data_IF_973327622643
#
_entry.id   IF_973327622643
#
_cell.length_a   1.000
_cell.length_b   1.000
_cell.length_c   1.000
_cell.angle_alpha   90.00
_cell.angle_beta   90.00
_cell.angle_gamma   90.00
#
_symmetry.space_group_name_H-M   'P 1'
#
loop_
_entity.id
_entity.type
_entity.pdbx_description
1 polymer ?
#
# COMPACT_ATOMS: atom_id res chain seq x y z
N UNK A 1 -7.30 7.40 -3.66
CA UNK A 1 -5.62 8.19 -2.77
C UNK A 1 -4.73 6.58 -2.46
N UNK A 2 -4.53 5.91 -3.26
CA UNK A 2 -3.11 5.24 -2.65
C UNK A 2 -2.00 6.76 -2.80
N UNK A 3 -1.75 6.95 -1.74
CA UNK A 3 -0.39 8.11 -1.45
C UNK A 3 0.79 7.77 -2.67
N UNK A 4 1.07 8.80 -3.33
CA UNK A 4 1.81 8.56 -4.31
C UNK A 4 3.34 9.74 -4.41
N UNK A 5 4.37 8.65 -3.53
CA UNK A 5 5.58 9.20 -3.87
C UNK A 5 6.62 8.94 -5.73
N UNK A 6 6.34 10.08 -6.12
CA UNK A 6 7.02 9.85 -7.47
C UNK A 6 8.06 11.31 -7.51
N UNK A 7 9.41 11.31 -7.63
CA UNK A 7 10.02 12.35 -7.95
C UNK A 7 10.35 12.07 -9.16
N UNK A 8 9.88 13.25 -9.82
CA UNK A 8 11.15 13.91 -11.11
C UNK A 8 11.12 15.69 -10.84
N UNK A 9 12.71 16.27 -10.99
CA UNK A 9 12.49 17.76 -11.32
C UNK A 9 11.78 17.81 -12.62
N UNK A 10 10.76 18.54 -12.75
CA UNK A 10 9.99 19.50 -13.46
C UNK A 10 9.26 18.59 -14.52
N UNK A 11 7.94 18.98 -14.37
CA UNK A 11 7.14 18.39 -15.50
C UNK A 11 6.04 16.97 -15.38
N UNK A 12 5.11 17.34 -15.21
CA UNK A 12 3.85 16.71 -15.33
C UNK A 12 3.58 15.55 -14.68
N UNK A 13 2.96 15.18 -13.53
CA UNK A 13 2.54 14.30 -12.61
C UNK A 13 1.83 12.87 -13.53
N UNK A 14 3.22 11.94 -13.57
CA UNK A 14 2.58 10.88 -14.21
C UNK A 14 2.72 10.14 -13.19
N UNK A 15 1.96 9.46 -12.81
CA UNK A 15 1.64 8.40 -11.94
C UNK A 15 2.32 6.73 -12.42
N UNK A 16 2.93 6.20 -11.96
CA UNK A 16 3.52 4.84 -12.12
C UNK A 16 2.42 3.57 -12.25
N UNK A 17 1.93 3.86 -11.09
CA UNK A 17 0.26 3.03 -10.92
C UNK A 17 -0.70 3.01 -11.73
N UNK A 18 -1.07 2.21 -12.58
CA UNK A 18 -1.89 2.18 -13.35
C UNK A 18 -3.08 1.85 -13.33
N UNK A 19 -3.34 0.91 -12.21
CA UNK A 19 -4.77 0.48 -11.51
C UNK A 19 -4.43 -0.02 -9.96
N UNK A 20 -5.71 -0.49 -9.65
CA UNK A 20 -5.83 -0.87 -8.45
C UNK A 20 -7.27 -2.01 -8.24
N UNK A 21 -6.92 -3.46 -8.20
CA UNK A 21 -7.88 -4.37 -8.10
C UNK A 21 -7.88 -4.40 -6.54
N UNK A 22 -9.27 -4.41 -6.08
CA UNK A 22 -9.14 -5.19 -4.46
C UNK A 22 -10.53 -6.21 -4.60
N UNK A 23 -10.30 -6.71 -3.39
CA UNK A 23 -11.59 -7.95 -3.16
C UNK A 23 -11.52 -7.88 -1.25
N UNK A 24 -13.10 -7.65 -0.69
CA UNK A 24 -13.46 -7.98 0.36
C UNK A 24 -13.96 -8.96 0.64
N UNK A 25 -13.90 -9.99 1.48
CA UNK A 25 -14.60 -11.39 1.59
C UNK A 25 -15.10 -11.31 3.10
N UNK A 26 -16.23 -11.17 3.42
CA UNK A 26 -16.77 -11.26 5.12
C UNK A 26 -17.58 -12.26 5.11
N UNK A 27 -17.11 -13.10 6.27
CA UNK A 27 -17.14 -14.29 6.95
C UNK A 27 -17.96 -13.87 8.66
N UNK A 28 -19.26 -13.93 9.00
CA UNK A 28 -18.93 -13.48 10.28
C UNK A 28 -18.33 -12.14 10.42
N UNK A 29 -17.79 -11.83 11.98
CA UNK A 29 -17.12 -10.61 12.18
C UNK A 29 -15.52 -10.48 11.49
N UNK A 30 -15.82 -11.62 11.19
CA UNK A 30 -13.77 -11.45 10.00
C UNK A 30 -14.07 -10.96 8.51
N UNK A 31 -12.94 -10.04 8.49
CA UNK A 31 -12.81 -9.76 7.27
C UNK A 31 -11.60 -9.89 6.44
N UNK A 32 -11.32 -10.70 5.32
CA UNK A 32 -10.47 -10.52 4.88
C UNK A 32 -10.33 -9.71 3.03
N UNK A 33 -9.01 -8.37 3.43
CA UNK A 33 -9.38 -7.68 2.52
C UNK A 33 -7.50 -8.33 1.50
N UNK A 34 -7.60 -7.76 0.34
CA UNK A 34 -6.87 -8.98 -0.58
C UNK A 34 -6.32 -7.25 -1.47
N UNK A 35 -5.73 -6.67 -2.03
CA UNK A 35 -5.56 -5.66 -3.03
C UNK A 35 -4.25 -5.91 -3.91
N UNK A 36 -4.47 -5.63 -5.06
CA UNK A 36 -3.27 -5.67 -5.73
C UNK A 36 -2.92 -4.38 -6.94
N UNK A 37 -1.99 -3.37 -6.45
CA UNK A 37 -1.61 -2.35 -7.49
C UNK A 37 -0.50 -2.67 -7.90
N UNK A 38 -1.02 -2.48 -9.77
CA UNK A 38 -0.33 -2.50 -10.95
C UNK A 38 0.26 -1.19 -11.35
N UNK A 39 1.69 -0.72 -11.20
CA UNK A 39 2.55 -0.12 -11.53
C UNK A 39 3.67 -0.40 -13.08
N UNK A 40 3.56 0.65 -13.44
CA UNK A 40 4.31 0.74 -15.07
C UNK A 40 5.36 1.96 -15.07
N UNK A 41 6.81 1.90 -15.13
CA UNK A 41 7.13 3.20 -15.43
C UNK A 41 7.32 3.99 -16.95
N UNK A 42 6.76 4.37 -17.44
CA UNK A 42 6.65 4.77 -18.22
C UNK A 42 7.44 5.86 -18.42
N UNK A 43 8.27 6.07 -17.84
CA UNK A 43 9.44 7.56 -17.61
C UNK A 43 10.39 6.86 -17.95
N UNK A 44 11.54 7.75 -18.62
CA UNK A 44 12.96 7.76 -19.47
C UNK A 44 14.24 7.22 -18.26
N UNK A 45 13.58 7.68 -17.03
CA UNK A 45 14.63 7.24 -15.69
C UNK A 45 14.10 5.86 -14.73
N UNK A 46 15.28 5.45 -14.26
CA UNK A 46 14.64 4.74 -12.94
C UNK A 46 13.53 5.30 -12.13
N UNK A 47 12.60 4.60 -11.22
CA UNK A 47 11.57 4.97 -10.60
C UNK A 47 11.92 4.35 -9.38
N UNK A 48 12.15 4.99 -8.08
CA UNK A 48 11.51 4.56 -6.88
C UNK A 48 9.69 4.61 -6.54
N UNK A 49 9.02 3.59 -6.05
CA UNK A 49 8.19 4.07 -5.73
C UNK A 49 7.56 3.89 -4.04
N UNK A 50 7.45 4.72 -3.50
CA UNK A 50 6.95 4.69 -1.95
C UNK A 50 5.50 5.42 -2.17
N UNK A 51 5.09 4.72 -1.06
CA UNK A 51 3.57 5.04 -0.61
C UNK A 51 3.12 4.94 0.50
N UNK A 52 2.34 5.41 1.65
CA UNK A 52 1.49 4.68 2.38
C UNK A 52 0.14 4.87 2.66
N UNK A 53 -0.23 3.95 3.39
CA UNK A 53 -1.75 3.48 3.53
C UNK A 53 -2.35 2.85 4.98
N UNK A 54 -3.27 3.73 5.52
CA UNK A 54 -3.79 3.02 6.62
C UNK A 54 -4.13 2.03 6.85
N UNK A 55 -3.44 1.31 7.57
CA UNK A 55 -4.68 0.30 8.05
C UNK A 55 -5.53 0.36 9.46
N UNK A 56 -6.79 0.30 9.87
CA UNK A 56 -7.55 0.59 10.51
C UNK A 56 -7.02 -0.03 11.76
N UNK A 57 -7.01 1.49 12.75
CA UNK A 57 -6.20 0.86 14.48
C UNK A 57 -6.68 -0.17 15.13
N UNK A 58 -5.69 -1.07 15.65
CA UNK A 58 -6.08 -1.39 16.62
C UNK A 58 -6.59 -2.98 16.38
N UNK A 59 -7.20 -3.07 15.36
CA UNK A 59 -8.00 -4.11 14.19
C UNK A 59 -7.72 -5.18 12.90
N UNK A 60 -6.23 -4.25 12.94
CA UNK A 60 -5.92 -5.02 11.57
C UNK A 60 -4.74 -6.02 11.37
N UNK A 61 -4.68 -7.45 10.81
CA UNK A 61 -3.10 -7.84 10.53
C UNK A 61 -3.02 -8.07 9.17
N UNK A 62 -1.28 -7.88 8.83
CA UNK A 62 -1.32 -8.12 7.43
C UNK A 62 -0.86 -9.56 7.70
N UNK A 63 -1.20 -10.34 6.63
CA UNK A 63 -1.10 -11.82 6.22
C UNK A 63 -0.56 -12.11 4.84
N UNK A 64 -0.43 -10.99 4.37
CA UNK A 64 0.25 -11.60 3.21
C UNK A 64 1.02 -10.06 2.26
N UNK A 65 2.31 -9.94 1.69
CA UNK A 65 2.59 -8.79 1.28
C UNK A 65 3.86 -9.05 0.38
N UNK A 66 3.71 -9.29 -0.83
CA UNK A 66 4.15 -9.73 -2.08
C UNK A 66 4.40 -8.32 -3.24
N UNK A 67 5.30 -8.85 -3.76
CA UNK A 67 6.04 -7.86 -4.89
C UNK A 67 6.45 -8.56 -6.31
N UNK A 68 5.91 -8.68 -7.04
CA UNK A 68 6.48 -9.31 -8.35
C UNK A 68 6.85 -7.82 -9.54
N UNK A 69 8.57 -8.15 -9.55
CA UNK A 69 8.58 -7.08 -10.44
C UNK A 69 9.27 -7.42 -12.05
N UNK A 70 9.06 -7.16 -13.34
CA UNK A 70 9.51 -7.76 -14.31
C UNK A 70 9.12 -9.38 -14.16
N UNK A 71 8.40 -9.76 -13.59
CA UNK A 71 7.40 -11.59 -13.06
C UNK A 71 8.03 -11.85 -12.84
N UNK A 72 9.51 -11.65 -11.37
CA UNK A 72 10.07 -12.35 -10.34
C UNK A 72 8.94 -11.78 -9.46
N UNK A 73 8.96 -12.94 -8.58
CA UNK A 73 7.77 -12.61 -7.38
C UNK A 73 8.76 -13.02 -6.09
N UNK A 74 8.56 -12.16 -5.12
CA UNK A 74 9.39 -11.76 -4.03
C UNK A 74 8.30 -12.07 -2.71
N UNK A 75 8.40 -12.86 -2.15
CA UNK A 75 7.31 -12.99 -0.50
C UNK A 75 7.97 -12.25 0.51
N UNK A 76 7.21 -11.79 0.99
CA UNK A 76 8.02 -10.59 2.53
C UNK A 76 8.52 -11.63 3.92
N UNK A 77 9.36 -11.42 4.28
CA UNK A 77 9.46 -11.78 5.35
C UNK A 77 9.81 -10.92 6.68
N UNK A 78 9.16 -11.27 7.24
CA UNK A 78 9.12 -10.37 8.87
C UNK A 78 10.59 -10.59 9.78
N UNK A 79 10.90 -9.44 9.98
CA UNK A 79 12.15 -9.13 10.73
C UNK A 79 11.55 -7.92 11.25
N UNK A 80 12.83 -7.96 12.69
CA UNK A 80 12.21 -6.83 13.82
C UNK A 80 12.53 -5.01 12.98
N UNK A 81 12.49 -4.04 13.76
CA UNK A 81 12.63 -3.11 12.70
C UNK A 81 13.91 -2.46 12.58
N UNK A 82 14.99 -2.61 13.03
CA UNK A 82 16.35 -2.57 13.23
C UNK A 82 17.35 -3.58 12.04
N UNK A 83 16.45 -5.01 12.00
CA UNK A 83 17.05 -5.56 11.34
C UNK A 83 16.54 -5.29 9.58
N UNK A 84 15.21 -5.01 9.76
CA UNK A 84 14.61 -4.30 8.37
C UNK A 84 15.47 -3.03 7.83
N UNK A 85 15.99 -2.50 8.55
CA UNK A 85 16.30 -1.48 8.12
C UNK A 85 17.87 -1.74 7.21
N UNK A 86 19.06 -2.29 8.27
CA UNK A 86 20.26 -2.32 7.82
C UNK A 86 20.01 -3.72 6.57
N UNK A 87 18.99 -4.18 6.74
CA UNK A 87 19.41 -5.09 5.25
C UNK A 87 18.35 -4.29 3.98
N UNK A 88 17.75 -3.03 4.32
CA UNK A 88 17.10 -2.82 3.37
C UNK A 88 18.44 -1.97 2.83
N UNK A 89 19.21 -0.96 3.80
CA UNK A 89 20.36 -0.18 2.84
C UNK A 89 21.49 -0.98 2.50
N UNK A 90 21.44 -2.25 3.10
CA UNK A 90 22.64 -3.65 2.38
C UNK A 90 21.95 -3.58 0.73
N UNK A 91 20.68 -3.87 0.78
CA UNK A 91 20.04 -4.03 -0.44
C UNK A 91 20.22 -2.81 -1.80
N UNK A 92 20.25 -1.70 -1.05
CA UNK A 92 20.55 0.02 -1.96
C UNK A 92 22.02 -0.36 -2.39
N UNK A 93 22.65 -0.78 -1.53
CA UNK A 93 23.94 -1.07 -1.84
C UNK A 93 24.69 -1.67 -3.00
N UNK A 94 24.02 -3.16 -2.98
CA UNK A 94 24.01 -4.03 -3.98
C UNK A 94 23.77 -3.88 -5.17
N UNK A 95 23.02 -3.04 -5.50
CA UNK A 95 22.38 -2.67 -6.51
C UNK A 95 20.60 -3.42 -6.83
N UNK A 96 20.64 -4.14 -6.06
CA UNK A 96 18.92 -5.31 -5.57
C UNK A 96 18.26 -4.05 -6.01
N UNK A 97 17.42 -4.67 -6.23
CA UNK A 97 15.97 -4.02 -5.93
C UNK A 97 15.45 -3.96 -4.42
N UNK A 98 15.44 -3.47 -3.28
CA UNK A 98 15.29 -3.42 -2.56
C UNK A 98 13.36 -3.17 -1.97
N UNK A 99 12.84 -3.56 -1.34
CA UNK A 99 11.40 -3.76 -1.11
C UNK A 99 10.99 -3.90 0.56
N UNK A 100 10.78 -2.95 0.88
CA UNK A 100 10.52 -2.75 2.05
C UNK A 100 8.87 -2.51 2.98
N UNK A 101 8.35 -3.02 3.93
CA UNK A 101 6.54 -2.77 4.43
C UNK A 101 6.81 -2.28 5.85
N UNK A 102 7.00 -0.89 6.21
CA UNK A 102 7.22 -0.68 7.30
C UNK A 102 5.60 -0.37 8.01
N UNK A 103 5.60 -0.98 9.27
CA UNK A 103 4.36 -0.39 10.07
C UNK A 103 4.59 0.58 11.67
N UNK A 104 4.28 1.83 10.88
CA UNK A 104 4.15 2.56 11.87
C UNK A 104 3.36 2.38 13.66
N UNK A 105 4.08 3.36 14.52
CA UNK A 105 2.72 2.93 15.92
C UNK A 105 1.37 3.51 15.84
N UNK A 106 1.41 3.93 14.89
CA UNK A 106 -0.05 4.38 14.37
C UNK A 106 -1.17 3.39 13.34
N UNK A 107 -0.35 2.07 13.21
CA UNK A 107 -0.93 1.41 11.87
C UNK A 107 -0.93 1.97 10.47
N UNK A 108 -0.13 3.36 10.36
CA UNK A 108 0.30 3.55 8.79
C UNK A 108 1.52 2.48 8.36
N UNK A 109 1.00 1.90 7.42
CA UNK A 109 2.01 1.26 6.15
C UNK A 109 3.05 2.34 5.78
N UNK A 110 4.11 1.80 5.51
CA UNK A 110 4.80 2.43 4.43
C UNK A 110 5.36 1.51 2.85
N UNK A 111 5.16 1.41 2.14
CA UNK A 111 5.89 0.39 1.35
C UNK A 111 6.78 1.08 0.30
N UNK A 112 8.07 0.69 0.65
CA UNK A 112 8.68 1.29 -0.76
C UNK A 112 9.65 0.16 -1.49
N UNK A 113 9.23 0.32 -2.76
CA UNK A 113 9.75 -0.11 -3.66
C UNK A 113 10.98 0.68 -4.75
N UNK A 114 12.85 -0.10 -5.06
CA UNK A 114 13.82 1.06 -5.36
C UNK A 114 13.51 0.45 -6.80
N UNK A 115 14.69 0.91 -7.54
CA UNK A 115 14.80 0.88 -8.82
C UNK A 115 13.97 0.26 -10.06
N UNK A 116 12.90 0.69 -10.38
CA UNK A 116 11.93 0.12 -11.14
C UNK A 116 12.79 1.21 -12.58
N UNK A 117 13.25 0.31 -13.77
CA UNK A 117 13.32 0.80 -14.67
C UNK A 117 12.74 1.17 -15.16
N UNK A 118 12.95 1.92 -16.72
CA UNK A 118 12.42 2.35 -17.95
C UNK A 118 11.62 1.19 -18.48
N UNK A 119 9.97 1.29 -18.13
CA UNK A 119 9.28 0.05 -19.18
C UNK A 119 9.07 -0.92 -18.38
N UNK A 120 9.52 -0.97 -17.20
CA UNK A 120 9.24 -2.45 -16.37
C UNK A 120 7.79 -1.82 -15.46
N UNK A 121 7.38 -3.31 -15.08
CA UNK A 121 6.05 -2.99 -14.48
C UNK A 121 6.48 -4.09 -12.90
N UNK A 122 5.78 -3.07 -11.87
CA UNK A 122 5.59 -4.09 -10.96
C UNK A 122 4.42 -4.18 -10.16
N UNK A 123 3.89 -5.51 -9.26
CA UNK A 123 2.93 -5.48 -8.69
C UNK A 123 3.07 -5.52 -7.06
N UNK A 124 2.23 -5.01 -6.64
CA UNK A 124 2.50 -5.15 -5.02
C UNK A 124 0.57 -5.82 -4.48
N UNK A 125 0.79 -6.88 -4.07
CA UNK A 125 -0.35 -7.79 -3.53
C UNK A 125 0.16 -7.32 -1.66
N UNK A 126 -1.02 -7.16 -1.42
CA UNK A 126 -1.45 -7.03 0.19
C UNK A 126 -2.28 -7.74 0.20
N UNK A 127 -2.53 -8.52 1.35
CA UNK A 127 -3.64 -8.90 2.38
C UNK A 127 -3.36 -8.73 3.74
N UNK A 128 -5.10 -8.41 4.40
CA UNK A 128 -4.62 -8.25 5.80
C UNK A 128 -6.26 -8.80 5.87
N UNK A 129 -6.53 -9.30 7.39
CA UNK A 129 -7.08 -9.57 8.25
C UNK A 129 -7.88 -8.51 8.76
N UNK A 130 -9.13 -7.97 9.35
CA UNK A 130 -9.70 -7.21 10.07
C UNK A 130 -10.80 -7.98 10.76
N UNK A 131 -11.53 -7.66 12.41
CA UNK A 131 -12.52 -7.91 12.76
C UNK A 131 -13.63 -6.83 12.57
N UNK A 132 -14.37 -6.85 12.08
CA UNK A 132 -15.70 -5.75 12.14
C UNK A 132 -16.66 -6.15 13.34
N UNK A 133 -16.73 -4.53 13.49
CA UNK A 133 -17.92 -4.13 14.70
C UNK A 133 -19.48 -4.26 14.19
N UNK A 134 -20.06 -4.68 14.61
CA UNK A 134 -21.45 -5.17 14.36
C UNK A 134 -22.09 -4.14 15.42
N UNK A 135 -22.69 -3.02 14.88
CA UNK A 135 -23.79 -1.99 16.07
C UNK A 135 -25.16 -2.17 15.37
N UNK A 136 -26.14 -2.24 16.25
CA UNK A 136 -27.38 -2.32 15.90
C UNK A 136 -27.49 -3.09 14.51
N UNK A 137 -27.32 -4.41 14.35
CA UNK A 137 -27.18 -5.16 13.37
C UNK A 137 -26.60 -4.56 12.09
N UNK A 138 -26.32 -3.70 12.22
CA UNK A 138 -24.96 -3.24 11.05
C UNK A 138 -23.90 -3.14 11.15
N UNK A 139 -23.31 -3.81 9.57
CA UNK A 139 -21.88 -3.65 9.82
C UNK A 139 -21.52 -2.52 8.99
N UNK A 140 -19.96 -1.88 9.24
CA UNK A 140 -19.30 -0.72 8.80
C UNK A 140 -18.74 -1.22 8.08
N UNK A 141 -18.05 -1.26 6.35
CA UNK A 141 -17.15 -1.19 6.05
C UNK A 141 -16.25 -0.22 5.50
N UNK A 142 -15.11 -0.34 5.81
CA UNK A 142 -14.36 1.18 5.53
C UNK A 142 -13.37 0.60 4.29
N UNK A 143 -13.13 0.82 3.23
CA UNK A 143 -11.52 0.69 2.14
C UNK A 143 -11.41 1.96 1.84
N UNK A 144 -10.24 2.02 2.57
CA UNK A 144 -9.38 3.27 2.31
C UNK A 144 -8.57 3.31 1.22
N UNK A 145 -9.45 3.72 0.53
CA UNK A 145 -9.06 4.65 -1.22
C UNK A 145 -7.97 5.52 -0.88
N UNK A 146 -7.89 6.58 -0.07
CA UNK A 146 -7.32 7.93 0.21
C UNK A 146 -6.57 7.55 1.66
N UNK A 147 -5.58 7.96 1.69
CA UNK A 147 -4.80 9.22 3.19
C UNK A 147 -5.59 10.02 3.35
N UNK A 148 -6.66 10.55 4.03
CA UNK A 148 -7.25 12.27 4.24
C UNK A 148 -6.76 12.07 5.84
N UNK A 149 -6.95 13.44 6.07
CA UNK A 149 -6.86 13.84 7.84
C UNK A 149 -7.15 12.71 8.92
N UNK A 150 -8.60 12.06 8.60
CA UNK A 150 -9.17 11.50 9.24
C UNK A 150 -8.23 10.09 9.94
N UNK A 151 -7.51 10.32 9.09
CA UNK A 151 -6.35 8.40 9.34
C UNK A 151 -5.64 8.84 10.64
N UNK A 152 -4.83 10.37 10.23
CA UNK A 152 -3.61 10.98 11.36
C UNK A 152 -4.56 11.89 12.63
N UNK A 153 -4.40 11.67 13.87
CA UNK A 153 -4.75 12.66 14.59
C UNK A 153 -4.40 13.80 14.94
N UNK A 154 -3.07 14.15 14.02
CA UNK A 154 -2.37 15.21 14.07
C UNK A 154 -1.64 15.35 12.89
N UNK A 155 -1.31 16.23 11.79
CA UNK A 155 -0.10 16.29 10.60
C UNK A 155 0.57 16.03 10.39
N UNK A 156 1.58 15.65 11.94
CA UNK A 156 2.95 15.06 12.05
C UNK A 156 2.98 13.83 12.39
N UNK A 157 1.37 13.40 12.17
CA UNK A 157 1.60 11.48 12.53
C UNK A 157 1.97 11.29 11.22
N UNK A 158 1.19 11.92 10.15
CA UNK A 158 1.57 11.44 8.81
C UNK A 158 3.12 10.91 8.64
N UNK A 159 3.18 10.16 8.05
CA UNK A 159 5.07 9.61 7.60
C UNK A 159 5.92 10.96 7.14
N UNK A 160 6.25 11.97 7.85
CA UNK A 160 6.93 12.88 7.12
C UNK A 160 7.87 11.87 6.49
N UNK A 161 8.10 11.55 5.53
CA UNK A 161 9.19 11.15 4.74
C UNK A 161 9.82 12.61 4.00
N UNK A 162 10.68 12.38 3.44
CA UNK A 162 11.47 13.84 2.82
C UNK A 162 11.52 13.90 1.54
N UNK A 163 10.08 13.48 1.10
CA UNK A 163 9.47 13.77 -0.45
C UNK A 163 8.14 14.33 0.05
N UNK A 164 7.89 15.23 -0.82
CA UNK A 164 6.96 16.19 -1.34
C UNK A 164 5.48 15.47 -1.76
N UNK A 165 4.47 15.53 -0.51
CA UNK A 165 3.33 15.26 -0.58
C UNK A 165 2.78 15.68 -2.49
N UNK A 166 2.40 15.11 -2.70
CA UNK A 166 1.28 15.68 -4.20
C UNK A 166 -0.04 15.29 -3.66
N UNK A 167 -1.29 15.85 -3.63
CA UNK A 167 -2.68 15.08 -3.51
C UNK A 167 -2.96 15.73 -5.07
N UNK A 168 -4.00 14.34 -5.75
CA UNK A 168 -4.85 14.86 -6.47
C UNK A 168 -6.26 14.26 -6.48
N UNK A 169 -7.44 14.84 -6.53
CA UNK A 169 -9.03 15.04 -6.27
C UNK A 169 -9.56 13.97 -7.17
N UNK A 170 -8.44 14.05 -8.16
CA UNK A 170 -9.37 12.52 -9.24
C UNK A 170 -8.10 11.68 -9.10
N UNK A 171 -8.51 10.23 -9.44
CA UNK A 171 -7.69 9.20 -9.18
C UNK A 171 -7.36 9.07 -10.49
N UNK A 172 -6.17 9.61 -10.76
CA UNK A 172 -5.67 9.09 -12.49
C UNK A 172 -5.29 7.36 -12.75
N UNK A 173 -6.11 6.79 -12.23
CA UNK A 173 -6.00 4.91 -12.44
C UNK A 173 -6.67 4.64 -12.17
N UNK A 174 -7.32 3.32 -12.86
CA UNK A 174 -8.70 2.58 -12.67
C UNK A 174 -8.76 1.75 -11.40
N UNK A 175 -9.38 2.04 -10.56
CA UNK A 175 -10.20 1.18 -9.18
C UNK A 175 -11.31 0.46 -9.35
N UNK A 176 -10.78 -0.82 -9.77
CA UNK A 176 -12.62 -1.99 -9.31
C UNK A 176 -12.23 -2.57 -8.16
N UNK A 177 -13.26 -2.97 -7.66
CA UNK A 177 -13.25 -3.40 -6.28
C UNK A 177 -14.54 -4.68 -6.03
N UNK A 178 -14.44 -5.63 -5.16
CA UNK A 178 -15.70 -6.16 -4.65
C UNK A 178 -16.20 -6.57 -3.49
N UNK A 179 -16.82 -6.76 -2.77
CA UNK A 179 -17.42 -7.04 -1.16
C UNK A 179 -17.81 -8.42 -1.50
N UNK A 180 -17.72 -9.27 -0.91
CA UNK A 180 -18.46 -10.51 -0.69
C UNK A 180 -19.08 -11.06 0.64
N UNK A 181 -19.76 -10.69 0.75
CA UNK A 181 -20.48 -11.71 2.71
C UNK A 181 -21.14 -12.54 1.93
N UNK A 182 -20.62 -13.46 3.19
CA UNK A 182 -20.83 -14.91 3.28
C UNK A 182 -21.85 -14.93 4.62
N UNK A 183 -22.86 -15.98 4.50
CA UNK A 183 -23.53 -16.50 6.16
C UNK A 183 -24.70 -15.15 6.08
N UNK A 184 -25.69 -15.83 7.34
CA UNK A 184 -26.41 -14.95 7.87
C UNK A 184 -26.14 -13.94 8.80
N UNK A 185 -26.71 -12.92 8.60
CA UNK A 185 -26.16 -12.01 9.82
C UNK A 185 -27.13 -11.55 10.56
N UNK A 186 -27.64 -11.52 11.53
CA UNK A 186 -28.68 -12.08 12.75
C UNK A 186 -28.79 -10.11 13.12
#
# INVERSE_FOLDING_TARGET
MVRKMIRRPEGKINSPLQNVVWKAEISGPLMTYTSIQHYRNDSSNPVEIVYSFPLPYGKSVISKFRVTINGITREAKVYAKEESKERYEDGIESGDTPILLEITEKDFCTVSLGNIKPGETASVELEYFRLLECCDGRIRLTIPTVIDDRYASNWQDIPQNEHEITTNIFADYGCKGFIRVNGEYA
#
